data_IF_534656276650
#
_entry.id   IF_534656276650
#
_cell.length_a   1.000
_cell.length_b   1.000
_cell.length_c   1.000
_cell.angle_alpha   90.00
_cell.angle_beta   90.00
_cell.angle_gamma   90.00
#
_symmetry.space_group_name_H-M   'P 1'
#
loop_
_entity.id
_entity.type
_entity.pdbx_description
1 polymer ?
#
# COMPACT_ATOMS: atom_id res chain seq x y z
N UNK A 1 -2.32 12.79 -17.62
CA UNK A 1 -2.02 11.78 -16.49
C UNK A 1 -2.70 10.35 -16.89
N UNK A 2 -1.97 9.07 -16.86
CA UNK A 2 -2.29 8.18 -16.58
C UNK A 2 -2.69 7.86 -15.30
N UNK A 3 -3.37 6.52 -15.57
CA UNK A 3 -3.94 5.51 -14.27
C UNK A 3 -3.38 4.80 -13.73
N UNK A 4 -2.72 4.68 -12.31
CA UNK A 4 -2.03 3.02 -12.08
C UNK A 4 -3.28 2.79 -10.97
N UNK A 5 -3.55 1.36 -11.05
CA UNK A 5 -4.21 1.18 -9.65
C UNK A 5 -3.36 0.41 -9.04
N UNK A 6 -3.09 0.43 -7.70
CA UNK A 6 -2.65 -0.38 -6.77
C UNK A 6 -3.93 -1.18 -6.14
N UNK A 7 -3.36 -2.83 -6.24
CA UNK A 7 -4.28 -3.98 -5.13
C UNK A 7 -3.27 -4.18 -3.84
N UNK A 8 -3.40 -4.19 -2.88
CA UNK A 8 -3.43 -4.61 -1.82
C UNK A 8 -3.96 -5.82 -1.71
N UNK A 9 -3.09 -6.84 -1.39
CA UNK A 9 -3.80 -8.26 -0.49
C UNK A 9 -4.20 -8.24 0.33
N UNK A 10 -4.76 -9.32 0.80
CA UNK A 10 -5.34 -9.47 2.35
C UNK A 10 -3.70 -9.85 3.45
N UNK A 11 -4.36 -8.87 4.46
CA UNK A 11 -3.08 -8.98 5.72
C UNK A 11 -1.91 -8.01 5.29
N UNK A 12 -2.10 -7.63 4.13
CA UNK A 12 -1.05 -6.09 4.05
C UNK A 12 -1.44 -5.46 4.75
N UNK A 13 -2.13 -4.97 5.70
CA UNK A 13 -2.69 -3.85 6.60
C UNK A 13 -1.78 -4.68 8.05
N UNK A 14 -1.51 -5.41 8.29
CA UNK A 14 -0.51 -5.86 9.36
C UNK A 14 0.65 -5.85 9.27
N UNK A 15 1.38 -4.81 7.76
CA UNK A 15 3.06 -4.39 7.75
C UNK A 15 3.18 -3.44 8.75
N UNK A 16 4.60 -3.50 9.53
CA UNK A 16 5.03 -2.66 10.69
C UNK A 16 4.39 -3.27 11.84
N UNK A 17 3.64 -4.74 11.64
CA UNK A 17 3.57 -5.00 13.30
C UNK A 17 3.64 -6.42 12.89
N UNK A 18 3.48 -6.89 12.00
CA UNK A 18 3.39 -8.57 11.97
C UNK A 18 5.00 -8.75 11.78
N UNK A 19 5.16 -9.59 12.44
CA UNK A 19 6.95 -10.49 12.38
C UNK A 19 7.72 -9.14 11.76
N UNK A 20 7.94 -8.12 12.67
CA UNK A 20 9.11 -7.05 11.62
C UNK A 20 9.94 -7.34 11.26
N UNK A 21 11.25 -8.45 11.69
CA UNK A 21 12.24 -8.95 11.44
C UNK A 21 12.17 -9.82 10.16
N UNK A 22 11.27 -10.27 9.66
CA UNK A 22 10.86 -10.54 8.43
C UNK A 22 10.57 -9.30 7.38
N UNK A 23 9.30 -8.38 7.60
CA UNK A 23 8.76 -7.33 6.65
C UNK A 23 9.12 -6.52 7.11
N UNK A 24 10.14 -5.84 7.79
CA UNK A 24 10.17 -4.60 8.40
C UNK A 24 9.35 -4.17 9.20
N UNK A 25 9.83 -2.72 9.52
CA UNK A 25 8.68 -1.62 10.55
C UNK A 25 8.01 -0.92 9.63
N UNK A 26 7.93 -0.53 8.19
CA UNK A 26 7.43 -0.11 7.31
C UNK A 26 5.65 -0.09 7.39
N UNK A 27 5.08 0.52 7.57
CA UNK A 27 3.15 0.33 7.77
C UNK A 27 2.83 0.20 6.44
N UNK A 28 1.63 -0.44 5.93
CA UNK A 28 1.10 -0.24 4.31
C UNK A 28 1.00 1.06 4.41
N UNK A 29 0.65 2.03 5.33
CA UNK A 29 -0.09 3.62 5.14
C UNK A 29 1.64 4.41 4.49
N UNK A 30 2.30 3.73 5.19
CA UNK A 30 3.18 4.73 4.99
C UNK A 30 4.20 4.66 3.23
N UNK A 31 3.36 2.94 3.16
CA UNK A 31 4.15 2.56 1.77
C UNK A 31 3.14 3.29 0.27
N UNK A 32 1.73 3.46 1.01
CA UNK A 32 0.94 3.89 -0.02
C UNK A 32 1.54 5.81 0.11
N UNK A 33 1.45 6.32 0.90
CA UNK A 33 2.11 7.53 0.78
C UNK A 33 2.99 7.45 0.13
N UNK A 34 4.56 6.71 -0.07
CA UNK A 34 5.50 7.25 -0.51
C UNK A 34 4.59 6.65 -2.08
N UNK A 35 4.39 5.77 -2.84
CA UNK A 35 3.75 5.37 -3.70
C UNK A 35 3.09 6.67 -4.28
N UNK A 36 1.84 7.78 -3.56
CA UNK A 36 1.29 8.71 -4.03
C UNK A 36 2.62 9.64 -4.25
N UNK A 37 3.24 9.94 -3.68
CA UNK A 37 4.14 11.37 -3.67
C UNK A 37 5.37 10.93 -4.92
N UNK A 38 5.62 9.40 -5.64
CA UNK A 38 6.01 9.19 -6.74
C UNK A 38 5.38 9.53 -7.74
N UNK A 39 4.08 9.08 -7.62
CA UNK A 39 2.71 9.34 -8.79
C UNK A 39 2.41 10.56 -8.88
N UNK A 40 2.71 11.43 -7.86
CA UNK A 40 2.77 12.63 -8.00
C UNK A 40 3.77 13.85 -9.03
N UNK A 41 4.78 12.99 -8.63
CA UNK A 41 6.05 13.16 -8.84
C UNK A 41 6.55 13.60 -10.71
N UNK A 42 5.46 11.86 -10.94
CA UNK A 42 5.43 11.69 -11.82
C UNK A 42 4.17 12.19 -13.11
N UNK A 43 3.66 12.75 -12.93
CA UNK A 43 2.14 13.76 -13.28
C UNK A 43 1.43 12.39 -14.03
N UNK A 44 0.59 11.23 -12.73
CA UNK A 44 0.53 10.15 -13.00
C UNK A 44 -0.81 10.22 -11.50
N UNK A 45 -1.83 9.60 -11.86
CA UNK A 45 -2.85 9.51 -11.08
C UNK A 45 -3.22 7.92 -10.22
N UNK A 46 -2.38 7.87 -8.84
CA UNK A 46 -2.20 6.33 -8.41
C UNK A 46 -3.91 6.84 -7.72
N UNK A 47 -4.48 5.71 -7.75
CA UNK A 47 -5.74 4.78 -7.04
C UNK A 47 -5.46 3.22 -6.29
N UNK A 48 -5.75 3.39 -5.00
CA UNK A 48 -5.28 2.25 -3.86
C UNK A 48 -6.67 1.53 -3.68
N UNK A 49 -6.78 0.13 -3.94
CA UNK A 49 -7.77 -1.04 -3.33
C UNK A 49 -6.99 -1.72 -2.75
N UNK A 50 -7.45 -1.78 -1.73
CA UNK A 50 -7.06 -2.54 -0.22
C UNK A 50 -8.17 -3.77 -0.19
N UNK A 51 -7.83 -4.94 -0.22
CA UNK A 51 -8.97 -6.17 -0.04
C UNK A 51 -9.05 -5.80 1.30
N UNK A 52 -10.31 -6.34 1.85
CA UNK A 52 -10.73 -6.22 3.69
C UNK A 52 -10.17 -8.03 3.53
N UNK A 53 -10.43 -7.87 4.94
CA UNK A 53 -9.70 -9.61 5.85
C UNK A 53 -11.32 -10.02 5.32
N UNK A 54 -11.39 -11.26 4.93
CA UNK A 54 -12.73 -12.26 4.93
C UNK A 54 -13.10 -12.58 6.22
N UNK A 55 -13.63 -12.19 6.96
CA UNK A 55 -14.39 -12.33 7.97
C UNK A 55 -15.14 -13.31 7.99
N UNK A 56 -14.85 -14.49 8.50
CA UNK A 56 -15.19 -15.89 8.93
C UNK A 56 -16.30 -16.24 9.42
#
# INVERSE_FOLDING_TARGET
MSKILLINGPNLNLLGTREPKIYGDTSLNEVEEKLKASAEDADMNLIVFSQMPNMK
#
